data_IF_847973885528
#
_entry.id   IF_847973885528
#
_cell.length_a   1.000
_cell.length_b   1.000
_cell.length_c   1.000
_cell.angle_alpha   90.00
_cell.angle_beta   90.00
_cell.angle_gamma   90.00
#
_symmetry.space_group_name_H-M   'P 1'
#
loop_
_entity.id
_entity.type
_entity.pdbx_description
1 polymer ?
#
# COMPACT_ATOMS: atom_id res chain seq x y z
N UNK A 1 6.01 28.88 -66.58
CA UNK A 1 5.14 27.91 -66.06
C UNK A 1 6.39 27.44 -65.51
N UNK A 2 6.58 27.55 -63.89
CA UNK A 2 7.73 26.70 -63.03
C UNK A 2 6.47 26.01 -62.21
N UNK A 3 6.22 24.76 -62.36
CA UNK A 3 6.00 23.96 -61.64
C UNK A 3 6.47 23.57 -59.88
N UNK A 4 5.85 24.49 -58.88
CA UNK A 4 6.09 24.45 -57.45
C UNK A 4 5.94 22.64 -57.56
N UNK A 5 6.90 22.20 -56.59
CA UNK A 5 6.98 20.90 -55.78
C UNK A 5 6.89 20.63 -54.66
N UNK A 6 5.72 20.74 -54.05
CA UNK A 6 5.34 20.55 -52.71
C UNK A 6 6.39 19.59 -52.17
N UNK A 7 7.24 20.46 -50.86
CA UNK A 7 7.96 19.67 -50.05
C UNK A 7 6.68 18.64 -49.31
N UNK A 8 7.50 17.59 -49.27
CA UNK A 8 6.94 16.44 -48.55
C UNK A 8 7.78 16.43 -47.60
N UNK A 9 7.31 17.25 -46.19
CA UNK A 9 7.74 17.65 -45.02
C UNK A 9 7.22 15.89 -44.22
N UNK A 10 8.84 15.20 -43.80
CA UNK A 10 9.03 14.25 -43.42
C UNK A 10 8.11 14.45 -41.84
N UNK A 11 7.42 13.56 -40.98
CA UNK A 11 6.81 13.62 -39.95
C UNK A 11 8.54 13.73 -39.05
N UNK A 12 7.92 15.08 -37.95
CA UNK A 12 8.98 15.15 -36.89
C UNK A 12 8.88 13.33 -35.91
N UNK A 13 10.46 13.05 -35.58
CA UNK A 13 10.82 11.89 -35.06
C UNK A 13 9.63 11.54 -33.41
N UNK A 14 9.76 13.34 -33.24
CA UNK A 14 9.24 13.18 -31.87
C UNK A 14 7.28 13.15 -31.82
N UNK A 15 6.83 12.98 -33.39
CA UNK A 15 5.80 12.93 -33.05
C UNK A 15 5.07 11.40 -33.15
N UNK A 16 5.81 10.25 -32.53
CA UNK A 16 5.45 8.99 -31.73
C UNK A 16 4.06 9.20 -31.19
N UNK A 17 2.88 8.14 -30.86
CA UNK A 17 2.29 7.87 -29.98
C UNK A 17 2.39 7.67 -29.09
N UNK A 18 2.41 9.01 -27.65
CA UNK A 18 2.82 8.42 -26.58
C UNK A 18 1.59 7.15 -25.54
N UNK A 19 2.70 6.50 -24.85
CA UNK A 19 2.68 5.75 -23.64
C UNK A 19 0.70 5.95 -23.44
N UNK A 20 0.20 4.97 -23.18
CA UNK A 20 -1.11 5.26 -22.72
C UNK A 20 -1.75 3.98 -22.16
N UNK A 21 -2.89 3.90 -21.12
CA UNK A 21 -3.81 3.40 -20.41
C UNK A 21 -4.80 3.64 -19.99
N UNK A 22 -6.12 2.75 -20.94
CA UNK A 22 -7.03 3.26 -20.75
C UNK A 22 -8.15 2.80 -20.47
N UNK A 23 -7.68 3.07 -19.12
CA UNK A 23 -8.83 2.78 -17.86
C UNK A 23 -9.02 4.23 -17.16
N UNK A 24 -10.13 4.08 -16.53
CA UNK A 24 -10.72 5.21 -15.81
C UNK A 24 -10.29 5.95 -14.61
N UNK A 25 -9.42 4.39 -14.21
CA UNK A 25 -9.00 4.30 -12.82
C UNK A 25 -7.46 3.82 -13.12
N UNK A 26 -6.40 4.03 -12.05
CA UNK A 26 -5.15 3.33 -11.81
C UNK A 26 -3.83 4.13 -11.51
N UNK A 27 -3.09 3.30 -11.05
CA UNK A 27 -1.59 4.41 -11.38
C UNK A 27 -0.98 3.68 -12.75
N UNK A 28 -0.04 4.62 -13.31
CA UNK A 28 0.81 4.81 -14.46
C UNK A 28 2.51 5.01 -14.03
N UNK A 29 2.78 4.36 -14.33
CA UNK A 29 4.69 4.74 -14.17
C UNK A 29 5.18 4.84 -15.80
N UNK A 30 5.74 5.93 -16.39
CA UNK A 30 6.76 6.20 -17.42
C UNK A 30 7.74 7.22 -17.40
N UNK A 31 8.35 6.84 -18.12
CA UNK A 31 9.41 7.90 -18.35
C UNK A 31 9.28 9.29 -18.76
N UNK A 32 9.42 10.24 -17.94
CA UNK A 32 8.49 11.51 -18.71
C UNK A 32 9.87 12.40 -19.38
N UNK A 33 10.97 12.36 -19.62
CA UNK A 33 12.11 12.47 -20.64
C UNK A 33 11.89 12.25 -21.65
N UNK A 34 10.81 10.80 -22.09
CA UNK A 34 10.72 10.84 -23.32
C UNK A 34 9.52 10.63 -23.89
N UNK A 35 8.85 10.72 -25.37
CA UNK A 35 7.47 10.90 -26.09
C UNK A 35 7.35 11.88 -25.86
N UNK A 36 8.25 13.45 -25.28
CA UNK A 36 8.17 14.92 -25.24
C UNK A 36 7.06 15.33 -23.68
N UNK A 37 7.38 14.06 -22.94
CA UNK A 37 6.28 14.50 -21.92
C UNK A 37 5.26 13.89 -21.89
N UNK A 38 4.88 12.99 -22.66
CA UNK A 38 2.89 12.98 -22.79
C UNK A 38 3.27 11.71 -22.31
N UNK A 39 1.73 11.40 -21.66
CA UNK A 39 1.43 10.51 -22.12
C UNK A 39 -0.31 10.10 -21.71
N UNK A 40 -0.89 9.40 -21.82
CA UNK A 40 -2.82 9.43 -22.27
C UNK A 40 -3.17 8.04 -21.44
N UNK A 41 -3.97 9.26 -20.45
CA UNK A 41 -4.66 8.35 -19.50
C UNK A 41 -6.72 8.27 -19.96
N UNK A 42 -6.93 6.95 -20.07
CA UNK A 42 -8.40 7.10 -20.45
C UNK A 42 -8.73 6.65 -21.94
N UNK A 43 -9.80 6.40 -22.08
CA UNK A 43 -10.57 6.40 -23.49
C UNK A 43 -11.50 7.57 -23.73
N UNK A 44 -11.24 7.47 -25.32
CA UNK A 44 -12.68 8.70 -25.93
C UNK A 44 -13.98 8.23 -25.47
N UNK A 45 -14.36 8.88 -25.16
CA UNK A 45 -14.55 10.53 -24.97
C UNK A 45 -14.00 11.13 -23.99
N UNK A 46 -13.23 10.41 -23.03
CA UNK A 46 -12.87 10.89 -21.41
C UNK A 46 -11.94 10.69 -21.66
N UNK A 47 -10.65 10.96 -22.34
CA UNK A 47 -9.46 10.74 -22.43
C UNK A 47 -8.72 11.76 -22.01
N UNK A 48 -7.37 11.93 -21.51
CA UNK A 48 -6.25 12.62 -21.62
C UNK A 48 -5.02 12.39 -21.83
N UNK A 49 -4.68 13.42 -22.37
CA UNK A 49 -3.27 13.34 -23.20
C UNK A 49 -2.31 14.43 -22.07
N UNK A 50 -2.12 14.18 -21.44
CA UNK A 50 -0.88 14.38 -20.19
C UNK A 50 0.62 15.00 -20.79
N UNK A 51 0.84 16.24 -20.64
CA UNK A 51 2.53 16.74 -20.80
C UNK A 51 3.18 17.16 -19.55
N UNK A 52 4.24 16.55 -19.07
CA UNK A 52 5.05 16.96 -18.06
C UNK A 52 6.78 17.15 -18.70
N UNK A 53 7.21 17.99 -17.91
CA UNK A 53 8.37 18.63 -17.56
C UNK A 53 8.98 17.96 -16.50
N UNK A 54 10.64 18.37 -16.33
CA UNK A 54 11.11 18.62 -15.23
C UNK A 54 10.72 19.74 -14.21
N UNK A 55 11.00 20.09 -13.13
CA UNK A 55 10.91 20.83 -12.62
C UNK A 55 11.74 21.23 -11.12
N UNK A 56 11.70 21.24 -9.77
CA UNK A 56 12.59 21.24 -8.91
C UNK A 56 12.46 19.46 -8.13
N UNK A 57 13.42 19.01 -7.18
CA UNK A 57 13.43 18.09 -6.74
C UNK A 57 11.64 18.02 -5.96
N UNK A 58 11.15 16.55 -6.58
CA UNK A 58 10.04 16.18 -6.37
C UNK A 58 8.78 16.81 -6.70
N UNK A 59 8.77 18.07 -8.10
CA UNK A 59 8.24 18.39 -8.69
C UNK A 59 8.18 18.42 -10.08
N UNK A 60 6.79 18.39 -10.91
CA UNK A 60 6.76 18.31 -12.39
C UNK A 60 6.06 19.48 -12.86
N UNK A 61 6.17 20.39 -13.83
CA UNK A 61 5.68 20.92 -14.82
C UNK A 61 4.61 20.26 -15.39
N UNK A 62 3.27 20.95 -15.14
CA UNK A 62 1.91 20.06 -15.86
C UNK A 62 1.54 20.97 -16.92
N UNK A 63 1.38 20.89 -18.02
CA UNK A 63 0.81 21.46 -19.13
C UNK A 63 -0.48 21.26 -19.88
N UNK A 64 -1.28 22.58 -19.77
CA UNK A 64 -2.47 22.41 -20.84
C UNK A 64 -2.08 22.48 -22.56
N UNK A 65 -1.05 21.91 -23.26
CA UNK A 65 -0.73 22.26 -24.48
C UNK A 65 -1.16 21.16 -24.88
N UNK A 66 -1.35 20.00 -24.75
CA UNK A 66 -1.91 18.99 -25.72
C UNK A 66 -3.39 19.28 -25.88
N UNK A 67 -3.80 19.10 -26.94
CA UNK A 67 -5.22 20.04 -27.71
C UNK A 67 -6.13 19.33 -27.25
N UNK A 68 -6.20 17.85 -26.27
CA UNK A 68 -7.10 17.32 -25.40
C UNK A 68 -7.48 18.22 -24.36
N UNK A 69 -6.83 18.86 -23.54
CA UNK A 69 -6.74 19.30 -22.58
C UNK A 69 -7.07 20.82 -22.86
N UNK A 70 -8.16 21.17 -21.86
CA UNK A 70 -9.04 22.42 -21.77
C UNK A 70 -8.43 23.08 -20.52
N UNK A 71 -7.65 22.88 -19.72
CA UNK A 71 -7.54 23.12 -18.36
C UNK A 71 -6.77 22.24 -17.37
N UNK A 72 -5.78 23.15 -16.73
CA UNK A 72 -5.30 22.04 -15.66
C UNK A 72 -5.00 22.92 -14.31
N UNK A 73 -5.31 22.52 -13.03
CA UNK A 73 -5.17 23.20 -12.10
C UNK A 73 -4.72 22.20 -10.76
N UNK A 74 -4.27 23.33 -9.49
CA UNK A 74 -3.92 22.26 -8.20
C UNK A 74 -5.06 22.38 -7.86
N UNK A 75 -5.75 21.11 -6.99
CA UNK A 75 -6.44 20.87 -5.93
C UNK A 75 -5.64 21.48 -4.61
N UNK A 76 -5.85 22.88 -4.76
CA UNK A 76 -5.44 23.49 -2.94
C UNK A 76 -5.77 22.71 -2.33
N UNK A 77 -4.50 22.18 -1.03
CA UNK A 77 -5.02 21.59 0.60
C UNK A 77 -5.50 20.41 0.41
N UNK A 78 -5.23 19.67 -0.69
CA UNK A 78 -5.79 18.27 -0.34
C UNK A 78 -4.75 16.89 -0.59
N UNK A 79 -4.59 16.24 -0.49
CA UNK A 79 -3.09 15.19 -1.00
C UNK A 79 -3.60 13.73 -1.40
N UNK A 80 -5.10 13.70 -1.42
CA UNK A 80 -5.71 12.28 -2.22
C UNK A 80 -6.86 12.83 -2.86
N UNK A 81 -7.22 11.58 -4.10
CA UNK A 81 -7.91 12.34 -5.23
C UNK A 81 -9.24 11.91 -4.82
N UNK A 82 -9.68 11.18 -3.54
CA UNK A 82 -11.15 11.24 -3.09
C UNK A 82 -11.47 12.32 -2.18
N UNK A 83 -10.71 13.68 -1.72
CA UNK A 83 -11.11 14.52 -1.36
C UNK A 83 -11.43 16.13 -2.14
N UNK A 84 -11.25 15.56 -3.73
CA UNK A 84 -11.62 16.54 -4.59
C UNK A 84 -13.42 16.39 -5.15
N UNK A 85 -13.34 16.96 -4.20
CA UNK A 85 -15.31 16.97 -3.58
C UNK A 85 -15.73 18.17 -4.88
N UNK A 86 -16.83 18.35 -5.23
CA UNK A 86 -17.41 19.61 -6.42
C UNK A 86 -17.00 20.94 -5.87
N UNK A 87 -17.09 21.08 -4.79
CA UNK A 87 -16.78 22.92 -4.08
C UNK A 87 -15.35 22.70 -4.39
N UNK A 88 -14.24 21.96 -4.42
CA UNK A 88 -12.82 21.93 -4.78
C UNK A 88 -12.78 21.84 -5.99
N UNK A 89 -13.41 21.59 -6.89
CA UNK A 89 -13.37 21.30 -8.36
C UNK A 89 -13.97 22.68 -8.83
N UNK A 90 -14.46 23.39 -8.09
CA UNK A 90 -14.93 24.60 -8.86
C UNK A 90 -14.36 25.74 -8.40
N UNK A 91 -13.50 25.81 -7.07
CA UNK A 91 -12.75 26.60 -6.39
C UNK A 91 -11.64 26.80 -7.48
N UNK A 92 -11.26 25.70 -8.19
CA UNK A 92 -9.86 25.25 -8.73
C UNK A 92 -9.44 26.38 -9.81
N UNK A 93 -8.36 26.98 -9.85
CA UNK A 93 -7.93 27.80 -11.00
C UNK A 93 -7.53 26.93 -12.17
N UNK A 94 -8.29 26.78 -13.18
CA UNK A 94 -7.88 26.48 -14.41
C UNK A 94 -6.90 27.34 -15.56
N UNK A 95 -6.60 28.81 -15.14
CA UNK A 95 -6.51 29.91 -16.21
C UNK A 95 -5.08 30.06 -16.31
N UNK A 96 -3.96 29.13 -16.10
CA UNK A 96 -2.82 29.62 -15.94
C UNK A 96 -2.33 27.87 -17.09
N UNK A 97 -1.65 28.15 -18.34
CA UNK A 97 -1.21 27.14 -19.18
C UNK A 97 -0.77 25.94 -18.20
N UNK A 98 0.41 26.39 -17.23
CA UNK A 98 1.24 25.75 -16.65
C UNK A 98 0.65 25.37 -15.18
N UNK A 99 1.07 24.34 -14.18
CA UNK A 99 0.72 23.94 -12.73
C UNK A 99 1.71 23.35 -12.70
N UNK A 100 2.50 23.68 -11.15
CA UNK A 100 3.70 22.69 -10.92
C UNK A 100 3.60 21.70 -9.58
N UNK A 101 2.75 20.55 -9.43
CA UNK A 101 2.54 20.25 -8.59
C UNK A 101 3.98 19.13 -8.15
N UNK A 102 3.53 19.49 -6.91
CA UNK A 102 5.06 18.29 -5.94
C UNK A 102 4.23 16.97 -5.59
N UNK A 103 5.21 15.93 -5.25
CA UNK A 103 4.60 14.76 -5.25
C UNK A 103 3.79 14.44 -3.58
N UNK A 104 2.81 14.06 -3.70
CA UNK A 104 1.83 14.39 -2.71
C UNK A 104 0.67 15.51 -3.08
N UNK A 105 0.61 15.45 -3.87
CA UNK A 105 -0.41 17.08 -4.71
C UNK A 105 -1.32 16.08 -5.58
N UNK A 106 -2.48 17.00 -5.69
CA UNK A 106 -3.39 16.37 -6.53
C UNK A 106 -3.56 16.97 -7.43
N UNK A 107 -3.79 16.83 -8.85
CA UNK A 107 -3.94 18.17 -10.08
C UNK A 107 -5.18 17.52 -10.26
N UNK A 108 -6.08 18.71 -11.07
CA UNK A 108 -7.02 18.44 -11.28
C UNK A 108 -6.99 18.83 -13.01
N UNK A 109 -7.62 18.11 -14.44
CA UNK A 109 -7.37 18.34 -15.54
C UNK A 109 -9.05 18.17 -15.99
N UNK A 110 -9.46 19.16 -17.16
CA UNK A 110 -10.67 19.10 -17.78
C UNK A 110 -10.11 18.87 -19.16
N UNK A 111 -10.75 18.25 -19.88
CA UNK A 111 -10.45 17.57 -21.18
C UNK A 111 -11.47 18.67 -22.10
N UNK A 112 -11.36 19.00 -23.74
CA UNK A 112 -12.10 19.43 -24.22
C UNK A 112 -13.74 19.20 -24.01
N UNK A 113 -14.04 17.80 -24.09
CA UNK A 113 -15.12 17.64 -23.70
C UNK A 113 -15.92 17.27 -22.47
N UNK A 114 -15.30 18.23 -21.80
CA UNK A 114 -15.97 18.46 -20.42
C UNK A 114 -16.25 17.29 -19.67
N UNK A 115 -14.95 16.70 -19.60
CA UNK A 115 -14.69 15.36 -18.35
C UNK A 115 -13.59 16.11 -17.57
N UNK A 116 -13.97 15.64 -16.38
CA UNK A 116 -12.89 15.45 -15.30
C UNK A 116 -11.61 14.55 -15.00
N UNK A 117 -10.39 14.83 -14.68
CA UNK A 117 -9.75 13.96 -14.10
C UNK A 117 -8.90 14.39 -13.11
N UNK A 118 -8.49 13.60 -12.20
CA UNK A 118 -8.47 13.93 -10.53
C UNK A 118 -6.37 13.37 -11.00
N UNK A 119 -5.36 13.67 -10.73
CA UNK A 119 -4.29 12.91 -10.46
C UNK A 119 -3.22 12.97 -9.53
N UNK A 120 -2.90 12.43 -9.08
CA UNK A 120 -2.17 12.42 -7.46
C UNK A 120 -0.54 11.83 -7.90
N UNK A 121 0.27 13.10 -7.63
CA UNK A 121 1.99 12.36 -8.24
C UNK A 121 2.34 11.86 -6.62
N UNK A 122 2.71 10.71 -7.10
CA UNK A 122 3.40 9.52 -6.16
C UNK A 122 4.74 9.60 -6.25
N UNK A 123 5.85 10.05 -7.78
CA UNK A 123 7.17 9.88 -8.10
C UNK A 123 7.12 11.32 -9.12
N UNK A 124 8.42 11.36 -8.75
CA UNK A 124 9.20 12.11 -9.93
C UNK A 124 10.53 12.10 -9.53
N UNK A 125 11.06 11.03 -10.09
CA UNK A 125 12.66 11.16 -10.43
C UNK A 125 13.54 12.30 -11.66
N UNK A 126 14.83 11.94 -11.23
CA UNK A 126 15.30 12.79 -12.23
C UNK A 126 17.02 12.22 -12.65
N UNK A 127 17.66 12.52 -13.65
CA UNK A 127 18.48 11.69 -14.01
C UNK A 127 19.82 10.93 -13.09
N UNK A 128 19.53 11.91 -11.94
CA UNK A 128 20.86 11.96 -11.35
C UNK A 128 20.14 11.33 -10.01
N UNK A 129 19.22 10.57 -10.03
CA UNK A 129 18.52 9.53 -8.95
C UNK A 129 18.45 8.27 -9.85
N UNK A 130 18.81 6.67 -9.28
CA UNK A 130 18.44 5.76 -9.29
C UNK A 130 17.27 5.00 -10.33
N UNK A 131 16.15 5.76 -10.39
CA UNK A 131 14.95 5.95 -11.15
C UNK A 131 15.16 6.61 -12.00
N UNK A 132 15.97 7.62 -12.53
CA UNK A 132 16.19 8.01 -13.47
C UNK A 132 14.91 9.29 -13.95
N UNK A 133 14.88 9.59 -15.16
CA UNK A 133 13.49 10.35 -15.06
C UNK A 133 11.78 9.91 -15.07
N UNK A 134 11.39 9.42 -13.99
CA UNK A 134 10.58 8.25 -13.79
C UNK A 134 9.60 9.21 -13.36
N UNK A 135 8.78 9.29 -13.93
CA UNK A 135 7.40 9.81 -13.36
C UNK A 135 6.36 8.45 -12.75
N UNK A 136 5.44 8.88 -11.82
CA UNK A 136 4.40 7.61 -11.03
C UNK A 136 3.48 8.68 -10.20
N UNK A 137 2.24 8.52 -11.33
CA UNK A 137 1.50 8.59 -10.50
C UNK A 137 -0.01 8.00 -10.02
N UNK A 138 -1.06 8.38 -9.21
CA UNK A 138 -2.61 7.35 -9.37
C UNK A 138 -3.61 8.30 -10.18
N UNK A 139 -4.67 8.30 -10.77
CA UNK A 139 -5.41 9.06 -11.79
C UNK A 139 -6.93 8.14 -11.65
N UNK A 140 -7.81 9.09 -11.71
CA UNK A 140 -9.09 8.78 -11.52
C UNK A 140 -9.95 9.81 -12.37
N UNK A 141 -10.66 9.04 -13.65
CA UNK A 141 -11.66 9.68 -14.20
C UNK A 141 -13.25 9.56 -14.13
N UNK A 142 -13.83 10.88 -14.07
CA UNK A 142 -15.06 11.02 -13.87
C UNK A 142 -16.18 10.87 -15.63
N UNK A 143 -16.47 9.54 -15.27
CA UNK A 143 -16.75 9.09 -17.13
C UNK A 143 -18.54 9.74 -17.47
N UNK A 144 -18.76 10.55 -16.53
CA UNK A 144 -20.05 10.57 -16.60
C UNK A 144 -19.78 12.90 -16.64
N UNK A 145 -19.29 13.05 -16.38
CA UNK A 145 -18.51 14.70 -16.51
C UNK A 145 -19.14 15.07 -15.06
N UNK A 146 -19.51 13.97 -13.97
CA UNK A 146 -19.35 14.96 -12.74
C UNK A 146 -18.00 14.94 -11.89
N UNK A 147 -17.92 16.35 -11.18
CA UNK A 147 -16.85 16.58 -10.44
C UNK A 147 -16.72 16.25 -9.24
N UNK A 148 -17.55 15.06 -8.29
CA UNK A 148 -17.40 14.79 -7.29
C UNK A 148 -16.49 13.17 -7.33
N UNK A 149 -14.98 13.82 -6.72
CA UNK A 149 -14.24 12.34 -6.93
C UNK A 149 -13.87 11.42 -5.60
N UNK A 150 -15.60 11.60 -4.69
CA UNK A 150 -15.21 11.20 -3.29
C UNK A 150 -15.72 9.59 -3.32
N UNK A 151 -16.05 9.32 -4.45
CA UNK A 151 -16.42 7.77 -4.61
C UNK A 151 -15.15 7.00 -4.97
N UNK A 152 -14.07 7.69 -5.57
CA UNK A 152 -12.57 6.83 -5.74
C UNK A 152 -12.12 6.92 -4.14
N UNK A 153 -12.49 7.70 -3.38
CA UNK A 153 -11.62 7.59 -1.62
C UNK A 153 -11.02 5.96 -1.88
N UNK A 154 -12.06 4.75 -1.51
CA UNK A 154 -12.33 3.64 -1.20
C UNK A 154 -11.75 3.03 -2.16
N UNK A 155 -11.48 3.73 -3.63
CA UNK A 155 -10.67 2.71 -4.64
C UNK A 155 -8.82 3.09 -4.44
N UNK A 156 -8.68 3.80 -3.70
CA UNK A 156 -6.71 4.09 -3.62
C UNK A 156 -6.80 3.85 -2.53
N UNK A 157 -7.66 3.92 -1.28
CA UNK A 157 -7.76 4.16 0.45
C UNK A 157 -7.55 2.45 0.73
N UNK A 158 -8.04 1.52 -0.21
CA UNK A 158 -8.13 -0.28 -0.33
C UNK A 158 -6.89 -0.63 0.12
N UNK A 159 -5.55 -0.10 -1.07
CA UNK A 159 -4.67 -0.75 -0.59
C UNK A 159 -3.95 -0.66 0.40
N UNK A 160 -3.72 1.06 0.53
CA UNK A 160 -3.27 1.49 1.84
C UNK A 160 -3.75 1.53 2.82
N UNK A 161 -4.76 1.46 3.00
CA UNK A 161 -5.66 0.79 4.41
C UNK A 161 -5.16 -0.83 4.33
N UNK A 162 -5.14 -1.94 3.86
CA UNK A 162 -4.57 -2.79 3.87
C UNK A 162 -3.20 -3.14 4.06
N UNK A 163 -2.56 -2.31 3.20
CA UNK A 163 -1.12 -1.99 4.05
C UNK A 163 -1.09 -1.99 5.50
N UNK A 164 -1.95 -0.75 5.82
CA UNK A 164 -2.10 -0.19 7.21
C UNK A 164 -2.45 -1.30 8.43
N UNK A 165 -3.71 -1.90 7.49
CA UNK A 165 -3.73 -2.80 8.45
C UNK A 165 -2.64 -4.26 8.26
N UNK A 166 -1.71 -4.20 7.38
CA UNK A 166 -1.21 -5.53 7.19
C UNK A 166 0.34 -4.87 8.18
N UNK A 167 0.78 -3.80 8.10
CA UNK A 167 1.52 -3.08 9.25
C UNK A 167 1.09 -3.34 10.52
N UNK A 168 0.10 -2.79 11.11
CA UNK A 168 -0.51 -3.29 11.98
C UNK A 168 -0.26 -4.32 12.76
N UNK A 169 -1.29 -5.37 11.68
CA UNK A 169 -0.97 -7.04 12.74
C UNK A 169 0.17 -7.43 12.54
N UNK A 170 1.29 -6.90 11.79
CA UNK A 170 2.87 -7.66 11.99
C UNK A 170 3.10 -7.21 13.38
N UNK A 171 3.08 -5.88 13.98
CA UNK A 171 3.53 -5.34 15.00
C UNK A 171 3.06 -5.72 16.03
N UNK A 172 1.31 -6.06 16.03
CA UNK A 172 0.92 -6.29 17.04
C UNK A 172 1.23 -8.32 17.40
N UNK A 173 1.50 -9.07 16.08
CA UNK A 173 2.04 -10.57 16.01
C UNK A 173 3.30 -10.43 16.85
N UNK A 174 4.58 -9.50 16.05
CA UNK A 174 5.67 -9.05 16.74
C UNK A 174 5.09 -9.18 18.41
N UNK A 175 4.83 -8.11 18.92
CA UNK A 175 4.58 -7.55 20.57
C UNK A 175 4.72 -8.68 21.27
N UNK A 176 3.38 -9.85 20.63
CA UNK A 176 2.74 -11.03 21.26
C UNK A 176 3.67 -12.13 21.01
N UNK A 177 4.23 -12.11 19.99
CA UNK A 177 5.80 -13.34 19.72
C UNK A 177 6.38 -13.30 21.21
N UNK A 178 6.88 -11.74 21.37
CA UNK A 178 8.21 -11.49 22.05
C UNK A 178 7.61 -11.36 23.60
N UNK A 179 6.13 -11.36 24.14
CA UNK A 179 5.83 -11.64 25.40
C UNK A 179 5.51 -12.98 25.64
N UNK A 180 5.91 -13.90 24.48
CA UNK A 180 5.50 -15.39 25.16
C UNK A 180 7.01 -16.26 25.65
N UNK A 181 7.24 -16.56 26.32
CA UNK A 181 8.50 -17.12 27.24
C UNK A 181 9.02 -18.04 25.98
N UNK A 182 9.98 -18.40 26.23
CA UNK A 182 10.97 -19.46 25.19
C UNK A 182 10.85 -20.31 26.46
N UNK A 183 11.72 -21.65 26.11
CA UNK A 183 12.18 -22.93 26.66
C UNK A 183 13.10 -22.61 27.76
N UNK A 184 13.74 -21.72 27.51
CA UNK A 184 15.16 -21.29 28.16
C UNK A 184 15.51 -20.05 29.04
N UNK A 185 14.22 -19.47 29.53
CA UNK A 185 14.36 -18.97 30.32
C UNK A 185 13.90 -19.17 31.86
N UNK A 186 14.52 -20.30 32.13
CA UNK A 186 14.52 -20.89 33.71
C UNK A 186 16.46 -21.75 33.59
N UNK A 187 17.14 -20.52 34.38
CA UNK A 187 18.01 -20.71 34.70
C UNK A 187 18.28 -19.45 36.16
N UNK A 188 17.66 -19.22 37.22
CA UNK A 188 18.20 -19.18 38.45
C UNK A 188 17.00 -19.88 39.45
N UNK A 189 17.50 -20.57 40.93
CA UNK A 189 17.49 -20.97 41.35
C UNK A 189 15.76 -20.45 42.52
N UNK A 190 14.84 -21.87 42.49
CA UNK A 190 14.36 -21.89 43.99
C UNK A 190 13.14 -21.16 44.27
N UNK A 191 11.87 -21.07 43.29
CA UNK A 191 11.26 -21.49 44.26
C UNK A 191 10.10 -22.46 43.60
N UNK A 192 9.67 -23.77 44.41
CA UNK A 192 8.82 -24.30 44.21
C UNK A 192 6.67 -24.04 43.84
N UNK A 193 6.58 -23.15 43.19
CA UNK A 193 5.37 -23.14 42.52
C UNK A 193 4.30 -23.88 41.71
N UNK A 194 3.64 -24.55 42.24
CA UNK A 194 2.77 -25.26 41.52
C UNK A 194 1.82 -24.44 40.63
N UNK A 195 2.35 -24.35 39.40
CA UNK A 195 1.60 -23.87 38.28
C UNK A 195 3.15 -23.21 36.93
N UNK A 196 2.95 -24.64 36.61
CA UNK A 196 3.98 -24.93 35.32
C UNK A 196 3.62 -24.47 34.19
N UNK A 197 2.98 -23.30 33.74
CA UNK A 197 2.42 -22.95 32.69
C UNK A 197 3.40 -23.01 31.18
N UNK A 198 4.41 -23.87 31.38
CA UNK A 198 5.40 -24.04 30.20
C UNK A 198 4.84 -24.98 28.99
N UNK A 199 4.80 -24.62 28.15
CA UNK A 199 4.44 -26.00 26.65
C UNK A 199 5.68 -26.89 27.28
N UNK A 200 5.08 -28.79 26.96
CA UNK A 200 5.86 -29.41 26.35
C UNK A 200 6.77 -28.98 25.15
N UNK A 201 7.88 -29.75 25.64
CA UNK A 201 8.99 -29.52 24.47
C UNK A 201 8.81 -29.42 23.11
N UNK A 202 8.31 -30.48 22.85
CA UNK A 202 7.65 -30.50 21.15
C UNK A 202 6.61 -29.84 21.19
N UNK A 203 6.04 -29.09 21.50
CA UNK A 203 5.28 -27.86 21.17
C UNK A 203 5.88 -26.33 22.19
N UNK A 204 6.95 -26.35 22.88
CA UNK A 204 7.62 -25.20 23.05
C UNK A 204 8.19 -24.30 21.54
N UNK A 205 7.57 -22.69 21.84
CA UNK A 205 8.44 -22.08 20.44
C UNK A 205 9.65 -22.16 20.96
N UNK A 206 10.53 -22.59 19.91
CA UNK A 206 12.10 -22.35 20.29
C UNK A 206 12.53 -20.58 20.17
N UNK A 207 13.69 -20.48 20.77
CA UNK A 207 14.72 -19.05 20.46
C UNK A 207 14.26 -18.78 18.81
N UNK A 208 14.88 -20.28 17.99
CA UNK A 208 14.87 -20.77 16.78
C UNK A 208 13.08 -20.27 15.92
N UNK A 209 12.29 -20.92 16.50
CA UNK A 209 11.06 -20.54 16.18
C UNK A 209 10.84 -18.85 16.14
N UNK A 210 11.39 -18.38 17.12
CA UNK A 210 10.53 -16.87 17.51
C UNK A 210 11.88 -16.25 16.52
N UNK A 211 13.02 -16.42 16.28
CA UNK A 211 13.80 -15.75 15.44
C UNK A 211 13.34 -15.42 13.91
N UNK A 212 13.21 -17.06 13.66
CA UNK A 212 12.37 -17.02 12.21
C UNK A 212 10.95 -16.62 11.57
N UNK A 213 9.97 -16.54 13.06
CA UNK A 213 8.93 -15.52 12.44
C UNK A 213 9.38 -14.30 12.65
N UNK A 214 10.15 -13.94 13.83
CA UNK A 214 10.42 -12.21 13.36
C UNK A 214 11.07 -11.80 12.02
N UNK A 215 12.45 -12.75 11.66
CA UNK A 215 12.56 -12.26 10.25
C UNK A 215 11.61 -12.99 9.03
N UNK A 216 10.55 -13.43 9.32
CA UNK A 216 9.28 -13.24 8.21
C UNK A 216 8.37 -12.25 8.48
N UNK A 217 8.55 -11.83 9.95
CA UNK A 217 7.32 -10.28 9.93
C UNK A 217 8.49 -9.11 9.44
N UNK A 218 9.44 -9.20 9.47
CA UNK A 218 9.72 -7.98 8.86
C UNK A 218 9.87 -7.97 7.17
N UNK A 219 10.53 -9.54 6.99
CA UNK A 219 9.95 -9.42 5.32
C UNK A 219 8.28 -8.89 5.13
N UNK A 220 7.34 -9.46 5.56
CA UNK A 220 6.49 -8.65 5.29
C UNK A 220 5.98 -7.16 5.91
N UNK A 221 7.01 -6.72 6.41
CA UNK A 221 6.93 -5.43 6.51
C UNK A 221 7.40 -4.63 5.57
N UNK A 222 9.08 -4.96 4.92
CA UNK A 222 9.59 -4.69 3.43
C UNK A 222 8.76 -4.98 2.65
N UNK A 223 8.34 -5.94 2.57
CA UNK A 223 7.34 -6.09 1.26
C UNK A 223 6.15 -5.16 1.14
N UNK A 224 5.56 -4.91 2.24
CA UNK A 224 4.45 -3.97 2.19
C UNK A 224 4.66 -2.36 2.15
N UNK A 225 5.80 -2.08 1.79
CA UNK A 225 6.18 -0.73 1.76
C UNK A 225 6.85 -0.69 0.02
N UNK A 226 7.02 -1.60 0.09
CA UNK A 226 7.77 -2.13 -1.47
C UNK A 226 6.98 -1.38 -2.46
N UNK A 227 7.57 -0.67 -3.47
CA UNK A 227 6.38 -0.43 -4.79
C UNK A 227 6.71 -1.56 -5.66
N UNK A 228 7.17 -2.72 -5.31
CA UNK A 228 7.06 -4.16 -6.43
C UNK A 228 7.20 -5.28 -5.28
N UNK A 229 5.85 -5.28 -4.42
CA UNK A 229 6.24 -6.17 -3.78
C UNK A 229 6.35 -7.82 -4.17
N UNK A 230 7.00 -8.66 -3.79
CA UNK A 230 7.53 -9.97 -4.06
C UNK A 230 6.60 -11.45 -3.59
N UNK A 231 5.56 -11.66 -4.45
CA UNK A 231 4.82 -12.69 -3.87
C UNK A 231 5.34 -13.91 -3.38
N UNK A 232 6.79 -14.12 -4.00
CA UNK A 232 7.22 -15.59 -3.69
C UNK A 232 8.12 -15.04 -1.57
N UNK A 233 8.52 -13.85 -1.42
CA UNK A 233 8.91 -14.07 -0.59
C UNK A 233 7.40 -13.49 0.66
N UNK A 234 6.29 -13.15 -0.03
CA UNK A 234 5.22 -12.76 0.74
C UNK A 234 4.50 -14.05 1.69
N UNK A 235 4.58 -14.93 0.20
CA UNK A 235 4.18 -16.59 0.63
C UNK A 235 5.27 -17.33 1.38
N UNK A 236 6.37 -17.35 1.27
CA UNK A 236 7.45 -17.66 2.05
C UNK A 236 7.12 -17.46 3.52
N UNK A 237 7.23 -16.14 3.88
CA UNK A 237 6.85 -15.39 5.29
C UNK A 237 5.61 -16.10 5.76
N UNK A 238 4.12 -16.05 5.51
CA UNK A 238 3.05 -16.40 5.08
C UNK A 238 3.23 -18.19 5.56
N UNK A 239 4.18 -18.80 5.22
CA UNK A 239 4.02 -20.16 5.36
C UNK A 239 5.05 -20.40 6.72
N UNK A 240 5.93 -19.81 6.81
CA UNK A 240 6.28 -19.56 8.55
C UNK A 240 5.78 -19.52 9.65
N UNK A 241 5.00 -18.55 9.33
CA UNK A 241 4.24 -17.71 10.30
C UNK A 241 2.93 -18.38 10.68
N UNK A 242 2.43 -19.40 9.69
CA UNK A 242 1.40 -20.18 9.39
C UNK A 242 1.95 -21.40 10.58
N UNK A 243 2.99 -21.62 10.07
CA UNK A 243 3.43 -23.23 10.80
C UNK A 243 3.83 -22.92 11.97
N UNK A 244 4.34 -21.87 12.51
CA UNK A 244 4.27 -21.41 13.99
C UNK A 244 2.71 -21.15 15.13
N UNK A 245 1.83 -20.69 14.19
CA UNK A 245 0.47 -20.36 14.48
C UNK A 245 0.63 -21.82 14.79
N UNK A 246 0.37 -23.14 13.69
CA UNK A 246 0.27 -24.72 14.15
C UNK A 246 0.56 -25.03 15.43
N UNK A 247 2.01 -24.53 15.97
CA UNK A 247 2.76 -25.35 16.88
C UNK A 247 1.67 -24.63 17.85
N UNK A 248 1.71 -23.11 18.13
CA UNK A 248 0.38 -22.52 19.07
C UNK A 248 -0.72 -23.43 19.45
N UNK A 249 -1.64 -23.09 18.60
CA UNK A 249 -2.93 -23.93 18.27
C UNK A 249 -2.77 -25.49 18.76
N UNK A 250 -1.39 -26.33 18.41
CA UNK A 250 -1.08 -27.42 18.85
C UNK A 250 -1.15 -27.24 20.95
N UNK A 251 -0.61 -26.96 20.69
CA UNK A 251 -0.23 -26.51 22.75
C UNK A 251 -1.55 -26.28 23.19
N UNK A 252 -2.49 -24.97 22.30
CA UNK A 252 -3.47 -24.28 23.41
C UNK A 252 -4.59 -25.83 23.77
N UNK A 253 -4.76 -26.36 22.12
CA UNK A 253 -5.71 -27.53 22.46
C UNK A 253 -5.25 -28.53 23.21
N UNK A 254 -4.36 -29.08 23.52
CA UNK A 254 -3.70 -29.97 24.34
C UNK A 254 -3.53 -30.00 25.80
N UNK A 255 -3.96 -28.41 25.99
CA UNK A 255 -3.96 -28.00 27.35
C UNK A 255 -5.63 -27.98 27.41
N UNK A 256 -6.52 -27.59 26.67
CA UNK A 256 -7.83 -27.28 26.88
C UNK A 256 -8.73 -28.99 27.06
N UNK A 257 -7.77 -30.22 26.35
CA UNK A 257 -8.11 -31.56 26.90
C UNK A 257 -8.22 -31.97 28.13
N UNK A 258 -6.83 -31.06 28.90
CA UNK A 258 -6.40 -31.72 30.24
C UNK A 258 -7.22 -30.68 31.08
N UNK A 259 -7.83 -29.67 30.63
CA UNK A 259 -8.46 -28.74 31.38
C UNK A 259 -9.96 -27.52 31.46
N UNK A 260 -11.07 -28.82 31.29
CA UNK A 260 -12.19 -28.35 31.46
C UNK A 260 -12.52 -28.07 32.82
N UNK A 261 -12.19 -28.95 33.89
CA UNK A 261 -12.28 -28.11 34.85
C UNK A 261 -11.23 -27.85 35.82
N UNK A 262 -9.92 -27.24 34.87
CA UNK A 262 -9.26 -26.23 35.70
C UNK A 262 -9.27 -24.93 35.04
N UNK A 263 -10.00 -25.06 34.02
CA UNK A 263 -10.36 -23.67 32.98
C UNK A 263 -11.85 -23.07 33.98
N UNK A 264 -12.76 -24.14 34.45
CA UNK A 264 -13.50 -23.20 35.25
C UNK A 264 -12.89 -23.05 36.34
N UNK A 265 -11.85 -23.72 37.06
CA UNK A 265 -11.37 -22.89 38.50
C UNK A 265 -10.37 -21.70 38.34
N UNK A 266 -9.91 -21.63 37.36
CA UNK A 266 -8.83 -20.65 37.04
C UNK A 266 -9.44 -19.27 36.35
N UNK A 267 -10.62 -19.60 35.59
CA UNK A 267 -11.35 -18.60 35.46
C UNK A 267 -12.69 -17.85 36.46
N UNK A 268 -13.22 -19.00 37.51
CA UNK A 268 -13.69 -19.00 38.86
C UNK A 268 -12.49 -17.73 39.73
N UNK A 269 -11.60 -18.22 39.84
CA UNK A 269 -10.82 -17.73 40.63
C UNK A 269 -9.71 -16.11 39.90
N UNK A 270 -9.81 -16.20 38.63
CA UNK A 270 -8.80 -15.41 38.08
C UNK A 270 -9.98 -13.47 37.96
N UNK A 271 -10.77 -13.84 37.98
CA UNK A 271 -11.48 -12.43 38.27
C UNK A 271 -11.34 -11.80 39.47
N UNK A 272 -10.47 -12.49 40.53
CA UNK A 272 -9.62 -11.17 41.41
C UNK A 272 -8.25 -11.66 41.79
N UNK A 273 -7.60 -12.60 41.19
CA UNK A 273 -6.27 -12.73 40.96
C UNK A 273 -5.82 -13.04 39.80
N UNK A 274 -4.94 -12.19 39.29
CA UNK A 274 -3.65 -12.49 37.54
C UNK A 274 -3.45 -13.73 37.67
N UNK A 275 -4.07 -14.68 36.70
CA UNK A 275 -3.92 -15.72 36.38
C UNK A 275 -2.62 -16.06 35.65
N UNK A 276 -1.81 -15.99 35.75
CA UNK A 276 -0.23 -16.59 35.39
C UNK A 276 0.28 -16.19 34.26
N UNK A 277 0.93 -15.24 33.57
CA UNK A 277 1.07 -14.47 32.38
C UNK A 277 1.33 -15.51 31.13
N UNK A 278 1.27 -16.46 31.81
CA UNK A 278 2.14 -17.32 30.24
C UNK A 278 1.16 -17.33 29.38
N UNK A 279 0.13 -18.15 29.85
CA UNK A 279 -1.73 -18.73 28.86
C UNK A 279 -2.44 -17.58 28.27
N UNK A 280 -2.55 -16.30 29.04
CA UNK A 280 -2.93 -15.51 28.02
C UNK A 280 -1.82 -15.14 26.95
N UNK A 281 -0.74 -14.67 26.99
CA UNK A 281 0.03 -14.21 26.17
C UNK A 281 0.18 -15.39 25.06
N UNK A 282 0.42 -16.74 25.14
CA UNK A 282 -0.03 -17.59 24.31
C UNK A 282 -1.36 -17.38 23.18
N UNK A 283 -2.37 -17.33 23.96
CA UNK A 283 -3.80 -17.20 23.38
C UNK A 283 -3.66 -15.87 22.39
N UNK A 284 -3.10 -14.98 23.35
CA UNK A 284 -3.11 -13.45 22.18
C UNK A 284 -2.58 -13.66 21.34
N UNK A 285 -1.15 -14.49 21.19
CA UNK A 285 -0.40 -15.02 20.16
C UNK A 285 -0.94 -15.61 19.04
N UNK A 286 -1.43 -16.83 19.74
CA UNK A 286 -2.66 -17.24 18.43
C UNK A 286 -3.26 -16.22 17.66
N UNK A 287 -4.25 -15.24 18.23
CA UNK A 287 -5.19 -14.06 17.95
C UNK A 287 -4.44 -13.80 16.89
N UNK A 288 -2.87 -12.65 16.73
CA UNK A 288 -2.53 -11.95 16.29
C UNK A 288 -2.21 -12.78 14.95
N UNK A 289 -1.46 -13.66 15.31
CA UNK A 289 -0.87 -14.75 14.07
C UNK A 289 -1.73 -15.18 12.97
N UNK A 290 -2.96 -15.30 13.49
CA UNK A 290 -4.69 -15.41 13.01
C UNK A 290 -4.24 -14.41 11.72
N UNK A 291 -4.70 -13.12 12.56
CA UNK A 291 -5.19 -11.51 11.70
C UNK A 291 -4.02 -11.26 11.51
N UNK A 292 -2.58 -11.76 11.53
CA UNK A 292 -1.64 -11.49 10.60
C UNK A 292 -1.55 -12.33 9.30
N UNK A 293 -2.09 -13.50 9.14
CA UNK A 293 -1.82 -14.67 7.98
C UNK A 293 -3.15 -13.89 7.20
N UNK A 294 -4.32 -13.85 7.83
CA UNK A 294 -5.42 -13.43 6.84
C UNK A 294 -5.42 -12.11 6.06
N UNK A 295 -4.76 -10.90 6.51
CA UNK A 295 -4.80 -9.58 6.23
C UNK A 295 -3.48 -10.07 4.90
N UNK A 296 -2.40 -10.85 5.32
CA UNK A 296 -1.30 -11.39 4.10
C UNK A 296 -2.11 -11.76 3.19
N UNK A 297 -3.29 -12.68 3.39
CA UNK A 297 -3.70 -13.29 2.09
C UNK A 297 -4.60 -12.47 1.58
N UNK A 298 -4.95 -11.10 1.85
CA UNK A 298 -5.75 -10.76 1.11
C UNK A 298 -4.54 -9.49 0.44
N UNK A 299 -3.72 -8.96 1.13
CA UNK A 299 -1.88 -8.23 0.54
C UNK A 299 -1.91 -9.17 -0.61
N UNK A 300 -1.84 -10.78 -0.62
CA UNK A 300 -0.92 -11.11 -1.52
C UNK A 300 -1.61 -11.55 -2.98
N UNK A 301 -2.89 -11.48 -2.68
CA UNK A 301 -4.05 -12.41 -3.30
C UNK A 301 -4.73 -11.29 -4.58
#
# INVERSE_FOLDING_TARGET
MATQIAGMQLPKLNSVEPPKDERSLGEATFNYASYDGRFVIGAEPWAFETRWSSASQGSAHLYNDPAAIEGVAIAEGITSIGQATPDVVASADFTSRTRTPRVGQVVLLRNTASFFAAVELLEVGYPAVPSGNVMRFRFAIQTDRSTDFSPFASAFDGRQALTDQLLAAAADAERALRAVPTGEDSTDGGIVGIGHNQPPPEFAITEADRAETLAAIDAIREEAVSAAPSTSRLRTAGQTIARVAGKVAKWIGGKTDAAADEFAKAVGKAAGVAAVGGFAAWLTLQGKLAVLVDILGKFAG
#
